data_IF_063780336253
#
_entry.id   IF_063780336253
#
_cell.length_a   1.000
_cell.length_b   1.000
_cell.length_c   1.000
_cell.angle_alpha   90.00
_cell.angle_beta   90.00
_cell.angle_gamma   90.00
#
_symmetry.space_group_name_H-M   'P 1'
#
loop_
_entity.id
_entity.type
_entity.pdbx_description
1 polymer ?
#
# COMPACT_ATOMS: atom_id res chain seq x y z
N UNK A 1 4.64 18.88 -18.70
CA UNK A 1 5.43 17.82 -17.52
C UNK A 1 5.24 18.60 -16.19
N UNK A 2 5.92 19.66 -16.17
CA UNK A 2 6.10 20.16 -14.74
C UNK A 2 4.69 20.61 -14.20
N UNK A 3 3.68 21.02 -14.78
CA UNK A 3 2.82 20.72 -13.92
C UNK A 3 1.60 20.15 -13.22
N UNK A 4 1.73 18.69 -14.01
CA UNK A 4 1.29 17.25 -14.15
C UNK A 4 1.72 16.87 -13.10
N UNK A 5 3.08 17.08 -13.01
CA UNK A 5 4.04 16.51 -11.72
C UNK A 5 3.77 17.01 -10.33
N UNK A 6 3.73 18.41 -10.44
CA UNK A 6 3.39 18.98 -9.07
C UNK A 6 1.49 18.62 -8.46
N UNK A 7 1.26 17.88 -9.90
CA UNK A 7 -0.70 17.84 -9.20
C UNK A 7 -0.30 16.74 -9.09
N UNK A 8 0.36 15.83 -9.12
CA UNK A 8 0.26 14.15 -8.63
C UNK A 8 1.12 14.30 -7.38
N UNK A 9 1.96 15.05 -7.22
CA UNK A 9 3.03 14.89 -6.07
C UNK A 9 2.01 15.60 -5.06
N UNK A 10 0.91 17.07 -5.37
CA UNK A 10 0.09 17.48 -4.54
C UNK A 10 -0.77 17.01 -3.63
N UNK A 11 -1.44 15.98 -4.76
CA UNK A 11 -2.58 14.65 -4.18
C UNK A 11 -2.30 14.01 -3.52
N UNK A 12 -0.49 13.29 -3.25
CA UNK A 12 -0.28 12.49 -2.78
C UNK A 12 0.31 13.15 -1.26
N UNK A 13 0.86 14.02 -1.42
CA UNK A 13 1.16 15.11 0.28
C UNK A 13 0.05 15.51 0.23
N UNK A 14 -0.99 16.24 0.39
CA UNK A 14 -1.92 16.63 0.33
C UNK A 14 -2.89 15.71 1.47
N UNK A 15 -2.84 14.09 1.27
CA UNK A 15 -3.44 13.31 1.69
C UNK A 15 -2.94 12.76 3.26
N UNK A 16 -1.76 13.49 3.32
CA UNK A 16 -0.92 13.22 4.37
C UNK A 16 -0.63 14.17 5.20
N UNK A 17 -1.43 15.03 5.74
CA UNK A 17 -1.81 15.98 6.39
C UNK A 17 -3.22 16.66 7.04
N UNK A 18 -3.62 15.13 7.48
CA UNK A 18 -5.10 15.21 8.19
C UNK A 18 -4.59 14.47 9.70
N UNK A 19 -4.71 16.04 11.13
CA UNK A 19 -4.71 15.69 12.13
C UNK A 19 -5.60 14.68 12.85
N UNK A 20 -4.77 13.68 13.13
CA UNK A 20 -5.67 12.73 14.43
C UNK A 20 -6.64 13.42 15.25
N UNK A 21 -7.59 13.38 15.38
CA UNK A 21 -8.28 14.09 16.65
C UNK A 21 -8.08 12.78 17.49
N UNK A 22 -7.35 12.92 18.54
CA UNK A 22 -7.30 12.22 19.70
C UNK A 22 -8.20 12.73 20.92
N UNK A 23 -9.86 11.69 21.64
CA UNK A 23 -10.38 12.32 22.76
C UNK A 23 -9.76 12.14 23.90
N UNK A 24 -9.62 13.12 24.29
CA UNK A 24 -10.00 12.91 26.13
C UNK A 24 -10.28 14.14 26.52
N UNK A 25 -11.83 14.21 26.99
CA UNK A 25 -12.14 14.84 28.16
C UNK A 25 -13.79 14.77 28.29
N UNK A 26 -14.01 14.32 29.12
CA UNK A 26 -15.42 14.44 29.73
C UNK A 26 -15.81 15.96 30.25
N UNK A 27 -16.90 16.60 29.80
CA UNK A 27 -17.69 17.59 31.06
C UNK A 27 -18.75 17.29 30.35
N UNK A 28 -19.99 17.32 31.55
CA UNK A 28 -21.40 17.72 30.80
C UNK A 28 -21.75 19.58 30.52
N UNK A 29 -22.57 19.39 29.60
CA UNK A 29 -23.64 20.27 29.76
C UNK A 29 -24.87 19.67 28.89
N UNK A 30 -25.53 19.29 29.44
CA UNK A 30 -26.98 19.05 29.09
C UNK A 30 -27.60 20.55 28.28
N UNK A 31 -26.67 20.41 26.47
CA UNK A 31 -28.01 21.13 25.94
C UNK A 31 -28.45 20.35 24.53
N UNK A 32 -29.42 20.57 24.54
CA UNK A 32 -31.23 19.85 23.80
C UNK A 32 -30.36 19.64 22.28
N UNK A 33 -29.73 18.83 21.86
CA UNK A 33 -29.40 19.19 20.17
C UNK A 33 -30.73 18.61 19.88
N UNK A 34 -31.46 19.03 18.95
CA UNK A 34 -32.87 18.40 18.49
C UNK A 34 -32.47 17.32 17.54
N UNK A 35 -31.27 16.89 17.36
CA UNK A 35 -30.54 15.24 16.41
C UNK A 35 -31.52 14.00 16.79
N UNK A 36 -33.14 13.76 16.47
CA UNK A 36 -33.18 13.05 16.60
C UNK A 36 -35.26 12.98 16.03
N UNK A 37 -35.06 13.17 14.91
CA UNK A 37 -36.24 12.84 13.95
C UNK A 37 -35.87 12.18 13.00
N UNK A 38 -36.58 11.08 12.70
CA UNK A 38 -36.63 10.34 11.55
C UNK A 38 -36.44 10.88 10.29
N UNK A 39 -36.06 11.62 9.82
CA UNK A 39 -36.12 11.95 8.31
C UNK A 39 -34.51 11.34 7.57
N UNK A 40 -34.91 10.79 6.80
CA UNK A 40 -34.58 9.51 5.89
C UNK A 40 -32.92 10.36 5.10
N UNK A 41 -31.91 10.11 4.72
CA UNK A 41 -30.81 11.22 3.94
C UNK A 41 -31.97 10.53 2.28
N UNK A 42 -30.90 11.28 1.31
CA UNK A 42 -31.53 11.28 0.26
C UNK A 42 -30.99 9.81 0.10
N UNK A 43 -31.78 9.35 -1.20
CA UNK A 43 -31.44 7.89 -1.64
C UNK A 43 -30.52 8.55 -3.39
N UNK A 44 -30.08 7.56 -4.07
CA UNK A 44 -29.16 7.73 -5.22
C UNK A 44 -28.81 8.90 -5.39
N UNK A 45 -27.84 9.22 -4.30
CA UNK A 45 -26.90 10.49 -4.67
C UNK A 45 -25.86 10.49 -5.33
N UNK A 46 -25.81 11.17 -6.58
CA UNK A 46 -24.67 11.00 -7.38
C UNK A 46 -24.09 12.64 -7.48
N UNK A 47 -22.75 12.34 -7.79
CA UNK A 47 -22.28 13.71 -8.34
C UNK A 47 -21.24 13.22 -9.62
N UNK A 48 -21.66 14.14 -11.07
CA UNK A 48 -21.05 13.71 -11.75
C UNK A 48 -20.62 15.25 -12.81
N UNK A 49 -19.28 14.95 -13.17
CA UNK A 49 -18.59 15.99 -14.10
C UNK A 49 -19.66 16.29 -15.35
N UNK A 50 -19.85 17.65 -15.78
CA UNK A 50 -20.26 17.72 -16.80
C UNK A 50 -19.35 18.29 -17.97
N UNK A 51 -19.66 19.10 -19.32
CA UNK A 51 -18.81 19.03 -20.43
C UNK A 51 -18.05 20.26 -20.05
N UNK A 52 -18.70 21.08 -18.92
CA UNK A 52 -17.93 22.04 -18.12
C UNK A 52 -17.04 22.44 -16.84
N UNK A 53 -15.46 22.90 -17.46
CA UNK A 53 -14.94 23.32 -16.00
C UNK A 53 -15.55 23.72 -14.80
N UNK A 54 -16.55 24.23 -14.48
CA UNK A 54 -17.07 24.91 -13.49
C UNK A 54 -18.84 24.33 -13.19
N UNK A 55 -18.85 23.46 -13.64
CA UNK A 55 -20.48 22.98 -13.09
C UNK A 55 -20.10 21.15 -12.64
N UNK A 56 -21.18 20.68 -12.30
CA UNK A 56 -21.55 19.73 -11.37
C UNK A 56 -22.80 19.06 -11.23
N UNK A 57 -22.75 18.17 -12.07
CA UNK A 57 -24.51 17.21 -11.89
C UNK A 57 -24.86 17.09 -10.80
N UNK A 58 -25.73 16.84 -10.14
CA UNK A 58 -26.23 16.51 -8.67
C UNK A 58 -26.90 15.82 -8.91
N UNK A 59 -27.76 14.53 -8.47
CA UNK A 59 -28.76 13.38 -8.65
C UNK A 59 -29.04 12.74 -7.26
N UNK A 60 -30.24 13.54 -7.06
CA UNK A 60 -30.42 12.17 -6.07
C UNK A 60 -31.82 12.27 -5.78
N UNK A 61 -32.39 11.34 -5.32
CA UNK A 61 -33.54 10.84 -4.89
C UNK A 61 -34.39 11.30 -3.50
N UNK A 62 -35.37 12.26 -3.29
CA UNK A 62 -35.91 12.92 -2.18
C UNK A 62 -36.25 11.18 -1.03
N UNK A 63 -36.18 11.90 0.48
CA UNK A 63 -36.80 10.99 1.13
C UNK A 63 -38.52 10.63 0.59
N UNK A 64 -38.84 9.46 1.30
CA UNK A 64 -40.30 9.29 1.40
C UNK A 64 -40.93 9.73 2.66
N UNK A 65 -40.66 10.54 3.33
CA UNK A 65 -41.06 11.01 4.75
C UNK A 65 -41.69 12.26 4.42
N UNK A 66 -43.44 11.92 5.27
CA UNK A 66 -44.10 12.77 4.89
C UNK A 66 -43.81 14.22 4.71
N UNK A 67 -43.15 14.83 5.54
CA UNK A 67 -42.92 16.01 6.09
C UNK A 67 -41.29 16.54 6.06
N UNK A 68 -41.04 15.77 4.84
CA UNK A 68 -39.86 16.33 3.84
C UNK A 68 -40.07 18.00 2.89
N UNK A 69 -39.43 18.54 3.04
CA UNK A 69 -40.09 19.91 2.58
C UNK A 69 -38.39 20.39 1.95
N UNK A 70 -37.58 20.24 2.18
CA UNK A 70 -36.51 21.03 1.55
C UNK A 70 -34.88 19.97 1.47
N UNK A 71 -34.08 20.06 0.76
CA UNK A 71 -32.87 19.21 0.62
C UNK A 71 -31.80 20.70 0.39
N UNK A 72 -30.59 20.18 1.41
CA UNK A 72 -29.83 21.23 1.30
C UNK A 72 -28.64 20.51 0.58
N UNK A 73 -28.21 21.44 -0.51
CA UNK A 73 -27.10 20.64 -1.09
C UNK A 73 -25.57 22.18 -0.61
N UNK A 74 -24.67 21.35 -0.13
CA UNK A 74 -23.49 22.22 0.65
C UNK A 74 -22.24 21.23 -0.21
N UNK A 75 -21.34 22.49 -0.69
CA UNK A 75 -20.12 21.94 -1.27
C UNK A 75 -18.93 22.81 -0.94
N UNK A 76 -17.71 21.90 -0.83
CA UNK A 76 -16.30 22.69 -0.49
C UNK A 76 -15.27 22.51 -1.12
N UNK A 77 -14.00 22.87 -1.30
CA UNK A 77 -13.09 22.17 -2.23
C UNK A 77 -11.84 21.77 -0.66
N UNK A 78 -11.64 20.60 -1.75
CA UNK A 78 -11.29 19.69 -0.46
C UNK A 78 -9.60 19.82 -0.54
N UNK A 79 -9.07 21.08 -1.33
CA UNK A 79 -8.15 20.92 -1.22
C UNK A 79 -7.88 22.68 -0.83
N UNK A 80 -8.61 23.49 -0.68
CA UNK A 80 -8.53 24.79 0.14
C UNK A 80 -9.17 24.27 1.40
N UNK A 81 -9.09 23.39 2.25
CA UNK A 81 -9.06 22.73 3.28
C UNK A 81 -7.91 22.83 3.84
N UNK A 82 -6.64 22.76 2.85
CA UNK A 82 -5.72 22.15 3.47
C UNK A 82 -4.59 23.46 2.87
N UNK A 83 -4.64 24.73 2.51
CA UNK A 83 -3.98 25.75 2.53
C UNK A 83 -4.59 26.56 3.36
N UNK A 84 -4.18 27.94 4.13
CA UNK A 84 -4.67 28.49 4.79
C UNK A 84 -4.92 29.59 4.25
N UNK A 85 -5.58 29.48 2.67
CA UNK A 85 -6.50 30.38 1.79
C UNK A 85 -7.54 31.07 2.60
N UNK A 86 -7.68 32.29 3.21
CA UNK A 86 -8.88 32.20 4.17
C UNK A 86 -10.33 33.00 3.81
N UNK A 87 -10.10 32.66 2.45
CA UNK A 87 -11.64 33.40 1.72
C UNK A 87 -12.12 32.34 0.71
N UNK A 88 -12.71 31.60 1.04
CA UNK A 88 -13.30 30.28 0.70
C UNK A 88 -14.19 29.78 1.60
N UNK A 89 -15.58 30.39 1.38
CA UNK A 89 -16.78 29.88 2.26
C UNK A 89 -17.26 28.85 1.80
N UNK A 90 -18.00 28.06 2.36
CA UNK A 90 -18.57 26.60 1.48
C UNK A 90 -19.94 27.22 1.23
N UNK A 91 -19.90 26.58 -0.38
CA UNK A 91 -21.49 27.44 -0.86
C UNK A 91 -22.54 26.36 -0.60
N UNK A 92 -23.85 26.71 -0.36
CA UNK A 92 -24.93 26.36 0.34
C UNK A 92 -26.04 27.09 -0.20
N UNK A 93 -26.99 26.10 -0.52
CA UNK A 93 -27.81 26.12 -2.03
C UNK A 93 -29.11 24.79 -1.51
N UNK A 94 -30.24 25.95 -0.96
CA UNK A 94 -31.48 24.92 -0.35
C UNK A 94 -32.48 24.67 -1.31
N UNK A 95 -32.91 23.69 -1.80
CA UNK A 95 -33.70 23.35 -2.85
C UNK A 95 -35.41 22.84 -1.96
N UNK A 96 -36.40 23.36 -2.46
CA UNK A 96 -37.36 22.65 -2.47
C UNK A 96 -37.66 21.76 -2.77
N UNK A 97 -38.38 20.62 -2.32
CA UNK A 97 -38.44 19.39 -2.64
C UNK A 97 -39.79 18.84 -2.34
N UNK A 98 -40.25 17.44 -3.32
CA UNK A 98 -41.24 16.81 -3.23
C UNK A 98 -40.72 15.35 -2.84
N UNK A 99 -41.75 14.76 -1.89
CA UNK A 99 -41.10 13.26 -1.35
C UNK A 99 -41.42 12.21 -2.69
N UNK A 100 -40.18 11.30 -2.76
CA UNK A 100 -40.04 9.99 -3.39
C UNK A 100 -39.65 10.74 -4.95
N UNK A 101 -38.87 12.23 -5.20
CA UNK A 101 -39.18 12.82 -6.85
C UNK A 101 -37.66 12.48 -7.08
N UNK A 102 -37.17 12.12 -7.77
CA UNK A 102 -35.49 11.83 -8.17
C UNK A 102 -35.64 13.64 -8.87
N UNK A 103 -34.41 13.90 -8.21
CA UNK A 103 -33.88 15.59 -9.05
C UNK A 103 -32.72 15.68 -9.40
N UNK A 104 -32.79 16.60 -10.21
CA UNK A 104 -31.07 16.92 -10.94
C UNK A 104 -31.13 18.10 -10.25
N UNK A 105 -29.65 18.36 -9.98
CA UNK A 105 -28.96 20.12 -10.35
C UNK A 105 -28.10 20.54 -10.69
N UNK A 106 -27.91 21.71 -11.64
CA UNK A 106 -26.33 21.83 -12.28
C UNK A 106 -25.58 22.37 -10.88
N UNK A 107 -24.93 22.65 -10.39
CA UNK A 107 -24.09 23.30 -9.03
C UNK A 107 -22.84 23.84 -9.83
N UNK A 108 -22.64 25.32 -9.96
CA UNK A 108 -22.02 25.74 -10.19
C UNK A 108 -20.92 25.75 -9.63
N UNK A 109 -19.78 25.87 -9.49
CA UNK A 109 -18.44 25.68 -8.68
C UNK A 109 -17.46 26.97 -9.43
N UNK A 110 -17.15 27.96 -8.36
CA UNK A 110 -15.74 29.24 -8.59
C UNK A 110 -15.13 29.04 -9.61
N UNK A 111 -14.03 27.70 -9.32
CA UNK A 111 -13.20 27.23 -10.05
C UNK A 111 -12.59 25.77 -10.32
N UNK A 112 -12.03 25.28 -10.92
CA UNK A 112 -11.45 24.53 -10.85
C UNK A 112 -11.02 23.64 -10.21
N UNK A 113 -11.61 22.95 -9.30
CA UNK A 113 -11.15 21.79 -8.23
C UNK A 113 -11.52 20.86 -8.14
N UNK A 114 -11.29 19.90 -6.95
CA UNK A 114 -12.02 18.52 -6.23
C UNK A 114 -12.91 19.29 -5.22
N UNK A 115 -14.26 19.00 -5.66
CA UNK A 115 -15.36 19.40 -5.11
C UNK A 115 -15.74 18.41 -3.68
N UNK A 116 -16.20 18.43 -2.50
CA UNK A 116 -16.78 17.23 -1.45
C UNK A 116 -18.38 18.06 -1.58
N UNK A 117 -19.16 17.27 -2.43
CA UNK A 117 -20.75 17.90 -2.03
C UNK A 117 -21.56 16.65 -1.57
N UNK A 118 -22.09 17.51 -0.40
CA UNK A 118 -23.29 17.24 0.60
C UNK A 118 -24.44 17.26 0.03
N UNK A 119 -25.43 16.56 0.40
CA UNK A 119 -26.40 17.06 0.33
C UNK A 119 -27.68 15.98 1.63
N UNK A 120 -28.31 17.31 2.42
CA UNK A 120 -28.72 16.50 3.53
C UNK A 120 -30.52 17.46 3.79
N UNK A 121 -31.25 16.33 3.68
CA UNK A 121 -32.79 15.99 3.76
C UNK A 121 -32.93 17.12 4.86
N UNK A 122 -34.12 18.04 4.68
CA UNK A 122 -35.15 18.95 6.15
C UNK A 122 -36.27 18.79 6.11
N UNK A 123 -37.06 18.84 7.08
CA UNK A 123 -38.28 18.47 7.02
C UNK A 123 -39.07 20.07 7.35
N UNK A 124 -39.96 20.05 6.94
CA UNK A 124 -40.79 21.43 7.43
C UNK A 124 -40.77 21.71 9.12
N UNK A 125 -40.48 21.08 9.63
CA UNK A 125 -39.82 21.49 11.25
C UNK A 125 -38.56 22.07 11.53
N UNK A 126 -37.73 21.70 10.30
CA UNK A 126 -36.16 22.34 10.55
C UNK A 126 -35.67 21.22 10.51
N UNK A 127 -36.07 19.60 10.57
CA UNK A 127 -35.09 18.46 11.22
C UNK A 127 -34.23 18.38 10.08
N UNK A 128 -32.92 17.85 10.37
CA UNK A 128 -32.02 17.59 9.11
C UNK A 128 -31.83 15.95 9.47
N UNK A 129 -31.77 15.18 7.90
CA UNK A 129 -30.77 14.04 7.98
C UNK A 129 -29.38 14.16 8.04
N UNK A 130 -29.09 12.54 8.03
CA UNK A 130 -27.16 12.47 7.93
C UNK A 130 -27.03 13.12 6.84
N UNK A 131 -25.82 13.49 6.29
CA UNK A 131 -25.59 14.09 5.04
C UNK A 131 -25.23 12.58 4.22
N UNK A 132 -25.45 12.88 2.76
CA UNK A 132 -25.04 12.21 1.99
C UNK A 132 -23.65 12.53 1.31
N UNK A 133 -22.63 12.64 1.21
CA UNK A 133 -21.81 13.27 0.28
C UNK A 133 -20.91 12.56 -0.71
N UNK A 134 -20.38 13.29 -1.89
CA UNK A 134 -19.58 12.22 -2.93
C UNK A 134 -18.20 13.45 -3.54
N UNK A 135 -16.98 13.35 -3.64
CA UNK A 135 -16.29 13.65 -3.73
C UNK A 135 -15.95 13.94 -5.75
N UNK A 136 -15.93 14.68 -6.53
CA UNK A 136 -16.06 14.97 -7.71
C UNK A 136 -14.78 16.32 -8.07
N UNK A 137 -14.34 16.04 -9.07
CA UNK A 137 -13.59 16.91 -10.23
C UNK A 137 -14.58 17.34 -10.85
N UNK A 138 -14.53 18.91 -11.27
CA UNK A 138 -15.46 19.10 -12.94
C UNK A 138 -14.90 18.78 -14.01
N UNK A 139 -15.28 18.37 -14.99
CA UNK A 139 -14.76 18.21 -16.28
C UNK A 139 -13.66 18.66 -16.36
N UNK A 140 -12.91 18.90 -16.99
CA UNK A 140 -11.15 19.24 -17.52
C UNK A 140 -11.38 18.52 -19.14
N UNK A 141 -11.57 19.94 -20.08
CA UNK A 141 -10.57 19.67 -21.09
C UNK A 141 -9.14 18.84 -21.60
N UNK A 142 -9.53 17.34 -21.68
CA UNK A 142 -8.00 16.70 -21.79
C UNK A 142 -7.42 17.28 -22.91
N UNK A 143 -6.40 18.09 -22.48
CA UNK A 143 -5.27 18.83 -22.89
C UNK A 143 -4.67 17.46 -23.94
N UNK A 144 -4.90 17.00 -25.13
CA UNK A 144 -4.33 15.87 -25.88
C UNK A 144 -2.93 15.78 -25.00
N UNK A 145 -2.71 15.11 -24.32
CA UNK A 145 -1.05 14.37 -24.02
C UNK A 145 -0.88 13.66 -24.99
N UNK A 146 0.58 13.99 -25.69
CA UNK A 146 1.44 12.86 -26.52
C UNK A 146 0.59 11.68 -26.28
N UNK A 147 0.31 11.01 -26.32
CA UNK A 147 0.26 9.51 -26.27
C UNK A 147 1.39 8.68 -26.14
N UNK A 148 1.49 7.94 -25.08
CA UNK A 148 2.62 7.67 -24.26
C UNK A 148 3.02 6.24 -25.50
N UNK A 149 3.76 5.94 -25.75
CA UNK A 149 4.40 4.89 -26.95
C UNK A 149 4.83 3.92 -26.05
N UNK A 150 4.54 3.67 -25.18
CA UNK A 150 4.80 2.24 -24.61
C UNK A 150 4.62 1.31 -25.76
N UNK A 151 5.66 -0.26 -24.95
CA UNK A 151 5.23 -1.44 -25.99
C UNK A 151 4.08 -1.99 -25.16
N UNK A 152 2.90 -2.47 -25.58
CA UNK A 152 1.91 -3.21 -25.11
C UNK A 152 1.73 -3.26 -23.58
N UNK A 153 2.50 -4.67 -23.43
CA UNK A 153 2.68 -4.53 -22.21
C UNK A 153 3.56 -3.90 -20.76
N UNK A 154 3.97 -3.15 -21.67
CA UNK A 154 4.22 -1.98 -20.29
C UNK A 154 3.23 -0.96 -20.09
N UNK A 155 2.66 -0.52 -20.77
CA UNK A 155 1.73 -0.04 -20.99
C UNK A 155 0.47 -0.13 -20.00
N UNK A 156 0.52 -1.83 -19.98
CA UNK A 156 -0.62 -2.63 -19.64
C UNK A 156 -0.27 -2.30 -18.19
N UNK A 157 1.46 -2.46 -17.30
CA UNK A 157 1.49 -2.61 -16.44
C UNK A 157 1.83 -1.67 -15.96
N UNK A 158 2.26 -0.39 -16.27
CA UNK A 158 1.91 1.42 -16.27
C UNK A 158 0.94 1.67 -15.58
N UNK A 159 -0.53 1.29 -16.61
CA UNK A 159 -1.65 1.61 -15.98
C UNK A 159 -2.28 0.28 -14.49
N UNK A 160 -1.89 -0.37 -14.72
CA UNK A 160 -1.66 -1.29 -13.50
C UNK A 160 -1.55 -0.56 -12.09
N UNK A 161 -0.15 -0.26 -12.24
CA UNK A 161 0.80 0.01 -11.29
C UNK A 161 0.35 1.64 -10.71
N UNK A 162 -0.02 2.43 -11.59
CA UNK A 162 -0.62 3.64 -11.32
C UNK A 162 -2.06 3.98 -10.48
N UNK A 163 -2.56 2.74 -10.91
CA UNK A 163 -4.26 2.52 -10.16
C UNK A 163 -3.66 2.31 -8.73
N UNK A 164 -2.83 0.99 -9.07
CA UNK A 164 -2.94 0.59 -7.55
C UNK A 164 -1.49 1.69 -6.44
N UNK A 165 -1.11 2.35 -7.02
CA UNK A 165 -0.09 3.16 -6.47
C UNK A 165 -1.31 4.32 -5.72
N UNK A 166 -2.32 4.61 -7.09
CA UNK A 166 -3.54 5.75 -6.81
C UNK A 166 -4.61 5.38 -5.59
N UNK A 167 -4.55 3.97 -5.45
CA UNK A 167 -5.50 3.49 -4.43
C UNK A 167 -4.97 2.88 -2.78
N UNK A 168 -3.72 2.32 -2.85
CA UNK A 168 -2.84 1.79 -1.76
C UNK A 168 -2.03 2.61 -1.12
N UNK A 169 -1.32 3.04 -1.97
CA UNK A 169 -0.06 4.17 -1.85
C UNK A 169 -0.24 5.28 -0.64
N UNK A 170 0.33 5.75 -0.17
CA UNK A 170 0.64 7.18 0.54
C UNK A 170 -0.99 7.42 1.15
N UNK A 171 -1.61 6.56 1.55
CA UNK A 171 -3.12 6.96 2.06
C UNK A 171 -2.83 7.42 3.91
N UNK A 172 -1.92 6.73 4.27
CA UNK A 172 -1.50 6.87 5.91
C UNK A 172 -0.36 8.31 6.00
N UNK A 173 0.22 8.79 6.98
CA UNK A 173 1.08 9.34 7.39
C UNK A 173 2.39 9.13 7.01
N UNK A 174 2.95 7.98 7.24
CA UNK A 174 4.09 6.90 6.62
C UNK A 174 4.78 6.51 5.40
N UNK A 175 3.88 7.02 4.09
CA UNK A 175 4.19 6.50 3.15
C UNK A 175 4.28 5.17 2.95
N UNK A 176 2.86 4.30 3.26
CA UNK A 176 3.11 3.27 3.51
C UNK A 176 1.55 2.72 2.43
N UNK A 177 1.81 1.38 2.03
CA UNK A 177 0.83 0.83 1.38
C UNK A 177 -0.35 0.34 2.41
N UNK A 178 -1.52 0.77 1.81
CA UNK A 178 -2.76 0.32 2.79
C UNK A 178 -3.06 -1.45 2.41
N UNK A 179 -3.70 -1.85 3.31
CA UNK A 179 -3.91 -3.25 3.23
C UNK A 179 -4.88 -3.86 2.74
N UNK A 180 -5.91 -3.10 2.66
CA UNK A 180 -7.49 -2.63 2.01
C UNK A 180 -8.14 -1.53 1.20
N UNK A 181 -8.73 -1.85 0.17
CA UNK A 181 -9.82 -0.81 -0.66
C UNK A 181 -10.75 -1.33 -0.65
N UNK A 182 -11.79 0.04 -0.42
CA UNK A 182 -11.95 1.08 -0.09
C UNK A 182 -11.59 0.64 1.42
N UNK A 183 -10.58 1.83 2.60
CA UNK A 183 -10.17 1.93 3.43
C UNK A 183 -11.97 1.40 4.43
N UNK A 184 -12.09 0.94 5.20
CA UNK A 184 -13.35 0.51 5.92
C UNK A 184 -12.75 0.83 7.73
N UNK A 185 -11.92 1.54 8.17
CA UNK A 185 -11.62 1.98 9.16
C UNK A 185 -11.46 0.72 10.20
N UNK A 186 -10.82 -0.58 9.21
CA UNK A 186 -10.52 -1.56 9.91
C UNK A 186 -8.67 -1.20 9.79
N UNK A 187 -7.79 -2.87 10.38
CA UNK A 187 -6.76 -2.32 9.75
C UNK A 187 -5.80 -2.55 11.23
N UNK A 188 -4.92 -2.70 11.10
CA UNK A 188 -3.53 -1.92 12.04
C UNK A 188 -2.81 -1.06 11.24
N UNK A 189 -1.91 0.08 11.94
CA UNK A 189 -1.38 1.67 12.01
C UNK A 189 -2.30 2.64 10.74
N UNK A 190 -3.25 2.68 11.08
CA UNK A 190 -4.08 3.21 10.25
C UNK A 190 -4.56 2.93 8.58
N UNK A 191 -4.53 1.56 9.22
CA UNK A 191 -5.17 0.59 7.70
C UNK A 191 -3.08 0.15 7.08
N UNK A 192 -2.58 0.28 7.18
CA UNK A 192 -1.06 0.38 6.64
C UNK A 192 -1.16 -1.23 6.66
N UNK A 193 -0.67 -1.79 5.20
CA UNK A 193 -0.79 -3.22 5.22
C UNK A 193 0.80 -4.36 6.06
N UNK A 194 0.66 -4.83 6.40
CA UNK A 194 1.76 -5.75 7.26
C UNK A 194 3.05 -5.48 6.51
N UNK A 195 4.02 -5.81 7.12
CA UNK A 195 5.65 -6.05 6.22
C UNK A 195 5.40 -6.63 4.85
N UNK A 196 4.65 -8.00 5.18
CA UNK A 196 4.71 -8.51 3.43
C UNK A 196 3.99 -7.89 2.49
N UNK A 197 3.06 -7.52 2.93
CA UNK A 197 2.20 -6.62 1.93
C UNK A 197 2.91 -4.94 1.51
N UNK A 198 3.65 -4.92 2.23
CA UNK A 198 4.71 -3.59 2.07
C UNK A 198 5.67 -3.95 1.30
N UNK A 199 6.29 -5.44 1.37
CA UNK A 199 6.97 -6.15 0.39
C UNK A 199 6.90 -6.59 -0.99
N UNK A 200 5.88 -7.07 -1.42
CA UNK A 200 4.99 -6.86 -2.56
C UNK A 200 4.46 -5.97 -3.21
N UNK A 201 4.44 -4.52 -2.22
CA UNK A 201 4.06 -3.78 -3.24
C UNK A 201 5.23 -2.95 -4.12
N UNK A 202 6.58 -2.84 -3.04
CA UNK A 202 7.76 -2.54 -3.21
C UNK A 202 8.34 -3.46 -4.41
N UNK A 203 7.93 -5.02 -4.15
CA UNK A 203 8.83 -5.49 -5.53
C UNK A 203 8.21 -5.17 -6.74
N UNK A 204 6.93 -4.81 -6.66
CA UNK A 204 6.30 -4.18 -8.30
C UNK A 204 6.64 -3.29 -8.69
N UNK A 205 7.20 -2.04 -7.11
CA UNK A 205 7.69 -0.70 -7.88
C UNK A 205 9.08 -0.71 -8.47
N UNK A 206 9.99 -1.67 -7.77
CA UNK A 206 11.41 -2.01 -8.03
C UNK A 206 11.51 -2.08 -9.62
N UNK A 207 10.61 -3.36 -9.77
CA UNK A 207 10.26 -3.85 -11.29
C UNK A 207 9.84 -3.06 -12.21
N UNK A 208 8.94 -2.20 -11.73
CA UNK A 208 8.41 -1.02 -12.93
C UNK A 208 9.49 0.15 -13.17
N UNK A 209 10.10 -0.02 -12.01
CA UNK A 209 11.50 1.10 -12.01
C UNK A 209 12.38 0.66 -13.01
N UNK A 210 12.83 -0.69 -12.84
CA UNK A 210 13.54 -1.09 -14.11
C UNK A 210 12.74 -1.44 -15.66
N UNK A 211 11.37 -1.85 -15.65
CA UNK A 211 10.98 -1.79 -16.85
C UNK A 211 10.46 -0.77 -17.12
N UNK A 212 10.70 0.65 -16.77
CA UNK A 212 10.67 1.90 -17.35
C UNK A 212 11.73 2.71 -18.12
N UNK A 213 13.04 1.99 -17.42
CA UNK A 213 14.48 2.66 -17.58
C UNK A 213 14.23 3.15 -19.26
N UNK A 214 14.98 4.84 -19.84
CA UNK A 214 14.79 4.40 -21.14
C UNK A 214 13.27 4.89 -21.84
N UNK A 215 12.34 4.86 -20.85
CA UNK A 215 10.97 5.10 -21.61
C UNK A 215 10.87 6.84 -20.99
N UNK A 216 9.03 7.11 -21.86
CA UNK A 216 8.85 8.42 -21.71
C UNK A 216 8.42 8.54 -19.75
N UNK A 217 8.10 7.96 -19.49
CA UNK A 217 7.44 7.45 -17.74
C UNK A 217 8.53 7.18 -16.75
N UNK A 218 10.00 6.92 -17.14
CA UNK A 218 11.13 6.51 -16.07
C UNK A 218 10.98 7.51 -15.13
N UNK A 219 10.94 8.93 -15.19
CA UNK A 219 10.57 10.16 -14.48
C UNK A 219 9.93 9.67 -13.29
N UNK A 220 8.71 9.40 -13.66
CA UNK A 220 7.18 8.50 -12.34
C UNK A 220 7.83 8.13 -11.62
N UNK A 221 8.46 7.09 -11.76
CA UNK A 221 9.03 5.84 -10.94
C UNK A 221 9.88 6.45 -10.39
N UNK A 222 10.87 6.77 -10.99
CA UNK A 222 12.01 7.95 -10.06
C UNK A 222 12.05 8.71 -9.09
N UNK A 223 10.76 9.55 -9.28
CA UNK A 223 10.59 10.95 -8.27
C UNK A 223 9.88 10.42 -6.78
N UNK A 224 9.32 8.84 -7.13
CA UNK A 224 8.66 8.31 -5.83
C UNK A 224 9.96 7.53 -4.94
N UNK A 225 11.17 7.28 -5.87
CA UNK A 225 12.00 6.15 -4.82
C UNK A 225 12.22 7.01 -3.09
N UNK A 226 12.46 8.01 -2.78
CA UNK A 226 12.55 8.73 -1.82
C UNK A 226 11.20 8.17 -0.74
N UNK A 227 10.06 8.21 -1.70
CA UNK A 227 9.06 8.36 -0.87
C UNK A 227 8.80 6.55 -0.42
N UNK A 228 8.96 5.41 -1.54
CA UNK A 228 9.14 4.42 -0.88
C UNK A 228 9.96 3.88 -0.55
N UNK A 229 11.01 3.89 -0.16
CA UNK A 229 12.09 3.45 0.63
C UNK A 229 12.06 4.21 1.83
N UNK A 230 11.28 5.28 2.24
CA UNK A 230 11.10 6.48 3.68
C UNK A 230 9.85 5.30 4.38
N UNK A 231 8.89 5.07 3.44
CA UNK A 231 7.59 3.94 3.72
C UNK A 231 8.20 2.29 4.22
N UNK A 232 8.98 1.99 3.69
CA UNK A 232 9.32 0.62 4.28
C UNK A 232 10.35 0.96 4.90
N UNK A 233 11.02 1.79 5.39
CA UNK A 233 11.90 1.86 6.52
C UNK A 233 11.38 1.89 7.98
N UNK A 234 10.18 2.47 7.59
CA UNK A 234 9.14 2.35 9.31
C UNK A 234 9.19 1.28 9.53
N UNK A 235 9.62 -0.31 8.79
CA UNK A 235 9.39 -1.43 9.44
C UNK A 235 10.73 -2.11 9.88
N UNK A 236 11.58 -1.36 9.23
CA UNK A 236 13.26 -1.67 9.64
C UNK A 236 13.48 -1.04 11.42
N UNK A 237 13.32 -2.36 12.45
CA UNK A 237 13.12 -2.05 13.70
C UNK A 237 14.70 -2.47 14.40
N UNK A 238 14.85 -1.77 15.36
CA UNK A 238 16.27 -2.18 15.99
C UNK A 238 15.78 -2.91 17.24
N UNK A 239 15.38 -4.20 17.49
CA UNK A 239 15.47 -5.14 19.07
C UNK A 239 15.95 -6.49 18.93
N UNK A 240 16.70 -6.00 20.47
CA UNK A 240 17.75 -7.09 20.65
C UNK A 240 18.86 -7.19 20.20
N UNK A 241 19.61 -6.20 19.83
CA UNK A 241 20.39 -5.58 19.30
C UNK A 241 20.54 -6.02 17.49
N UNK A 242 19.79 -6.46 17.01
CA UNK A 242 19.44 -6.90 15.78
C UNK A 242 18.65 -5.96 15.06
N UNK A 243 18.98 -5.53 13.89
CA UNK A 243 18.41 -4.85 12.93
C UNK A 243 17.69 -5.42 11.67
N UNK A 244 16.54 -5.66 12.00
CA UNK A 244 15.59 -6.08 10.78
C UNK A 244 13.78 -5.61 10.32
N UNK A 245 13.70 -6.30 9.26
CA UNK A 245 12.02 -5.97 9.26
C UNK A 245 11.04 -6.60 10.38
N UNK A 246 10.14 -5.92 10.85
CA UNK A 246 8.91 -6.11 11.74
C UNK A 246 7.79 -6.26 10.62
N UNK A 247 6.66 -7.41 11.60
CA UNK A 247 5.90 -7.24 11.10
C UNK A 247 4.95 -5.89 10.87
N UNK A 248 4.83 -5.35 11.69
CA UNK A 248 4.38 -4.07 12.29
C UNK A 248 5.66 -3.31 12.68
N UNK A 249 5.37 -1.74 12.41
CA UNK A 249 6.46 -0.42 12.26
C UNK A 249 6.94 -0.44 13.89
N UNK A 250 7.42 -1.65 14.69
CA UNK A 250 7.42 -1.51 16.19
C UNK A 250 8.28 -2.30 16.67
N UNK A 251 9.48 -1.99 17.34
CA UNK A 251 10.17 -3.10 18.31
C UNK A 251 9.08 -4.18 18.97
N UNK A 252 9.69 -5.24 19.15
CA UNK A 252 9.17 -6.28 20.05
C UNK A 252 8.17 -6.88 19.25
N UNK A 253 7.77 -6.52 17.87
CA UNK A 253 6.82 -7.44 16.73
C UNK A 253 7.39 -8.54 16.48
N UNK A 254 7.32 -9.46 15.80
CA UNK A 254 6.97 -10.73 15.54
C UNK A 254 8.25 -10.07 14.21
N UNK A 255 9.50 -10.92 12.94
CA UNK A 255 9.96 -11.42 12.44
C UNK A 255 10.02 -12.49 11.62
N UNK A 256 9.91 -12.38 10.42
CA UNK A 256 9.86 -13.45 9.19
C UNK A 256 11.07 -13.46 8.48
N UNK A 257 11.80 -14.39 8.33
CA UNK A 257 13.32 -14.65 7.40
C UNK A 257 12.80 -14.33 6.53
N UNK A 258 11.91 -14.93 5.79
CA UNK A 258 11.04 -15.55 3.96
C UNK A 258 10.38 -13.66 4.23
N UNK A 259 9.87 -12.93 4.60
CA UNK A 259 9.44 -11.69 4.50
C UNK A 259 10.86 -10.58 4.50
N UNK A 260 11.44 -10.85 5.20
CA UNK A 260 13.25 -9.82 4.90
C UNK A 260 13.69 -10.02 3.80
N UNK A 261 13.88 -11.41 3.30
CA UNK A 261 14.83 -11.62 2.06
C UNK A 261 13.71 -10.64 0.64
N UNK A 262 12.86 -11.03 0.96
CA UNK A 262 12.23 -10.27 -0.42
C UNK A 262 12.47 -8.88 -0.47
N UNK A 263 12.41 -8.16 0.84
CA UNK A 263 12.50 -6.72 0.76
C UNK A 263 14.43 -6.74 0.25
N UNK A 264 14.78 -7.66 1.15
CA UNK A 264 16.34 -8.04 0.78
C UNK A 264 16.46 -7.76 -1.53
N UNK A 265 15.78 -8.66 -1.74
CA UNK A 265 16.05 -8.80 -2.91
C UNK A 265 15.23 -7.81 -3.83
N UNK A 266 14.40 -7.06 -3.41
CA UNK A 266 14.42 -5.52 -3.50
C UNK A 266 15.51 -4.43 -3.66
N UNK A 267 15.87 -3.99 -2.34
CA UNK A 267 17.44 -3.59 -2.12
C UNK A 267 18.10 -3.99 -3.10
N UNK A 268 18.80 -5.46 -3.12
CA UNK A 268 19.70 -5.13 -4.32
C UNK A 268 19.66 -4.88 -5.35
N UNK A 269 18.02 -5.43 -5.97
CA UNK A 269 17.65 -4.62 -7.30
C UNK A 269 17.56 -3.36 -7.98
N UNK A 270 16.82 -2.27 -6.72
CA UNK A 270 16.92 -1.05 -6.63
C UNK A 270 18.35 -0.15 -6.77
N UNK A 271 19.47 -0.79 -5.83
CA UNK A 271 20.63 -0.68 -6.27
C UNK A 271 21.66 -1.01 -7.69
N UNK A 272 21.17 -2.23 -7.81
CA UNK A 272 21.48 -2.57 -9.87
C UNK A 272 21.20 -1.52 -10.22
N UNK A 273 19.74 -0.83 -9.84
CA UNK A 273 19.20 0.11 -11.15
C UNK A 273 20.16 1.26 -10.75
N UNK A 274 19.76 1.90 -9.90
CA UNK A 274 20.21 3.20 -9.49
C UNK A 274 21.75 3.44 -9.27
N UNK A 275 22.33 2.21 -8.68
CA UNK A 275 23.40 2.86 -7.85
C UNK A 275 23.72 3.59 -6.59
N UNK A 276 22.91 3.44 -5.91
CA UNK A 276 22.80 4.51 -4.56
C UNK A 276 22.90 3.71 -3.68
N UNK A 277 23.89 3.93 -3.08
CA UNK A 277 24.25 3.43 -1.58
C UNK A 277 23.74 3.25 -0.68
N UNK A 278 22.65 3.31 -0.61
CA UNK A 278 21.67 3.77 0.54
C UNK A 278 20.85 2.30 0.73
N UNK A 279 20.30 1.69 -0.83
CA UNK A 279 19.81 0.37 -0.85
C UNK A 279 20.73 -0.85 -0.87
N UNK A 280 21.83 -0.69 -0.96
CA UNK A 280 23.08 -1.88 -1.07
C UNK A 280 23.74 -1.54 0.59
N UNK A 281 23.29 -0.88 1.55
CA UNK A 281 23.44 -0.75 2.67
C UNK A 281 22.33 -1.50 3.56
N UNK A 282 21.14 -1.52 2.42
CA UNK A 282 19.79 -1.74 3.24
C UNK A 282 20.09 -3.41 3.20
N UNK A 283 20.65 -3.19 1.75
CA UNK A 283 20.71 -5.24 1.49
C UNK A 283 21.67 -5.73 2.26
N UNK A 284 22.63 -5.10 2.90
CA UNK A 284 23.74 -5.56 3.39
C UNK A 284 22.68 -6.20 5.00
N UNK A 285 22.51 -5.01 4.91
CA UNK A 285 21.54 -5.28 6.41
C UNK A 285 20.66 -6.67 6.80
N UNK A 286 19.74 -6.88 5.94
CA UNK A 286 19.19 -7.88 4.96
C UNK A 286 19.65 -8.94 5.02
N UNK A 287 20.97 -9.17 4.58
CA UNK A 287 21.96 -10.68 4.82
C UNK A 287 22.13 -10.70 5.88
N UNK A 288 22.63 -9.84 6.91
CA UNK A 288 23.38 -9.90 7.74
C UNK A 288 22.18 -10.91 9.07
N UNK A 289 20.92 -10.17 8.86
CA UNK A 289 19.87 -10.89 9.31
C UNK A 289 19.88 -12.22 8.73
N UNK A 290 19.59 -12.92 7.82
CA UNK A 290 19.25 -13.77 7.31
C UNK A 290 20.59 -15.07 7.82
N UNK A 291 22.10 -14.64 8.30
CA UNK A 291 23.18 -15.03 7.88
C UNK A 291 23.63 -15.27 8.92
N UNK A 292 23.21 -14.02 9.74
CA UNK A 292 23.86 -14.39 11.27
C UNK A 292 22.75 -14.56 12.60
N UNK A 293 21.56 -14.77 12.14
CA UNK A 293 20.68 -15.36 13.22
C UNK A 293 19.66 -16.61 12.65
N UNK A 294 19.37 -16.22 11.16
CA UNK A 294 18.47 -17.21 10.16
C UNK A 294 18.78 -18.39 9.94
N UNK A 295 20.39 -18.44 9.27
CA UNK A 295 20.69 -19.74 9.15
C UNK A 295 21.52 -20.20 10.89
N UNK A 296 21.67 -21.48 10.77
CA UNK A 296 22.07 -22.14 11.95
C UNK A 296 22.08 -24.01 11.21
N UNK A 297 22.93 -25.01 11.86
CA UNK A 297 23.18 -26.27 11.85
C UNK A 297 21.84 -27.02 12.17
N UNK A 298 20.89 -26.66 12.63
CA UNK A 298 19.91 -27.20 13.01
C UNK A 298 19.18 -27.81 11.19
N UNK A 299 18.66 -29.08 11.45
CA UNK A 299 18.12 -30.16 9.98
C UNK A 299 19.34 -29.87 9.35
N UNK A 300 20.95 -29.58 9.67
CA UNK A 300 22.03 -29.50 8.30
C UNK A 300 22.05 -28.14 8.08
N UNK A 301 21.22 -27.49 8.43
CA UNK A 301 21.55 -26.23 8.08
C UNK A 301 20.00 -25.56 7.38
N UNK A 302 20.48 -24.25 6.54
CA UNK A 302 19.09 -23.72 5.74
C UNK A 302 19.05 -22.61 6.89
N UNK A 303 17.55 -22.14 6.55
CA UNK A 303 17.05 -20.23 6.75
C UNK A 303 15.45 -20.75 7.86
N UNK A 304 15.46 -20.83 8.51
CA UNK A 304 14.25 -20.76 9.55
C UNK A 304 13.52 -19.94 8.55
N UNK A 305 11.64 -19.84 8.88
CA UNK A 305 10.84 -19.06 8.96
C UNK A 305 10.54 -17.63 9.66
N UNK A 306 10.98 -17.86 10.46
CA UNK A 306 10.54 -16.91 11.67
C UNK A 306 11.72 -16.92 12.49
N UNK A 307 12.15 -15.75 13.18
CA UNK A 307 12.92 -15.46 14.12
C UNK A 307 12.24 -16.44 15.51
N UNK A 308 13.03 -17.11 16.36
CA UNK A 308 12.88 -18.00 17.11
C UNK A 308 12.28 -17.37 18.21
N UNK A 309 10.48 -18.04 18.99
CA UNK A 309 10.91 -18.65 19.97
C UNK A 309 10.89 -19.80 19.83
N UNK A 310 10.89 -20.58 20.93
CA UNK A 310 11.26 -21.56 21.58
C UNK A 310 10.53 -23.37 20.41
N UNK A 311 9.99 -22.62 19.74
CA UNK A 311 8.81 -24.27 19.14
C UNK A 311 9.53 -24.10 17.55
N UNK A 312 10.33 -22.80 17.30
CA UNK A 312 10.09 -22.81 15.80
C UNK A 312 11.65 -23.03 15.04
N UNK A 313 11.93 -24.34 14.76
CA UNK A 313 13.32 -24.32 14.43
C UNK A 313 13.26 -25.37 13.46
N UNK A 314 12.47 -25.58 12.25
CA UNK A 314 11.90 -25.99 11.41
C UNK A 314 12.95 -24.69 9.98
N UNK A 315 13.30 -25.34 8.69
CA UNK A 315 13.81 -24.53 7.73
C UNK A 315 13.14 -25.07 6.33
N UNK A 316 12.98 -23.49 6.26
CA UNK A 316 11.76 -23.54 4.94
C UNK A 316 12.73 -23.20 3.48
N UNK A 317 11.70 -23.22 2.56
CA UNK A 317 12.00 -23.48 1.21
C UNK A 317 11.71 -21.56 0.90
N UNK A 318 10.99 -21.11 1.50
CA UNK A 318 10.53 -19.78 1.23
C UNK A 318 11.57 -18.93 2.03
N UNK A 319 12.14 -19.42 2.78
CA UNK A 319 13.31 -18.61 2.96
C UNK A 319 15.11 -18.93 2.45
N UNK A 320 15.16 -20.37 2.28
CA UNK A 320 16.18 -20.25 1.95
C UNK A 320 16.33 -20.47 0.60
N UNK A 321 15.26 -20.52 -0.62
CA UNK A 321 15.48 -20.59 -1.59
C UNK A 321 16.29 -19.23 -2.56
N UNK A 322 15.06 -18.38 -1.63
CA UNK A 322 15.92 -16.74 -1.92
C UNK A 322 16.76 -16.37 -1.28
N UNK A 323 17.18 -16.88 -0.36
CA UNK A 323 18.76 -16.29 0.56
C UNK A 323 19.83 -16.41 -0.94
N UNK A 324 19.20 -17.93 -1.23
CA UNK A 324 20.34 -17.98 -2.45
C UNK A 324 20.81 -17.53 -3.50
N UNK A 325 19.32 -17.06 -3.77
CA UNK A 325 19.23 -16.36 -5.04
C UNK A 325 19.54 -14.40 -4.88
N UNK A 326 19.28 -13.87 -3.33
CA UNK A 326 19.95 -12.87 -2.71
C UNK A 326 21.52 -12.97 -2.81
N UNK A 327 22.52 -13.76 -2.67
CA UNK A 327 23.16 -14.06 -2.24
C UNK A 327 24.27 -14.26 -4.11
N UNK A 328 23.54 -14.65 -4.71
CA UNK A 328 23.79 -14.49 -6.17
C UNK A 328 23.71 -13.08 -6.84
N UNK A 329 22.72 -12.43 -6.18
CA UNK A 329 22.34 -11.15 -6.71
C UNK A 329 23.48 -9.82 -6.11
N UNK A 330 23.69 -10.47 -4.92
CA UNK A 330 24.41 -9.71 -3.52
C UNK A 330 26.29 -9.37 -4.70
N UNK A 331 26.44 -10.75 -5.07
CA UNK A 331 27.98 -11.28 -5.77
C UNK A 331 27.90 -10.08 -7.04
N UNK A 332 27.11 -10.30 -7.63
CA UNK A 332 26.83 -9.55 -9.12
C UNK A 332 27.09 -8.53 -8.59
N UNK A 333 26.24 -7.50 -7.94
CA UNK A 333 26.24 -6.09 -7.34
C UNK A 333 27.62 -6.03 -6.94
N UNK A 334 28.67 -6.53 -5.91
CA UNK A 334 29.37 -6.33 -5.54
C UNK A 334 30.81 -7.06 -5.58
N UNK A 335 30.88 -7.91 -6.24
CA UNK A 335 31.89 -8.76 -6.55
C UNK A 335 32.61 -9.22 -5.57
N UNK A 336 31.76 -9.59 -4.32
CA UNK A 336 32.19 -9.87 -2.62
C UNK A 336 31.99 -11.18 -2.57
N UNK A 337 32.92 -12.33 -2.72
CA UNK A 337 33.23 -13.79 -2.89
C UNK A 337 32.30 -14.29 -1.83
N UNK A 338 32.40 -13.85 -0.71
CA UNK A 338 31.30 -14.47 0.60
C UNK A 338 29.83 -14.48 0.03
N UNK A 339 29.37 -13.49 -0.62
CA UNK A 339 28.06 -14.08 -1.51
C UNK A 339 27.79 -15.07 -1.79
N UNK A 340 28.48 -15.37 -2.79
CA UNK A 340 28.54 -16.51 -3.85
C UNK A 340 28.88 -17.66 -2.99
N UNK A 341 29.77 -17.68 -1.75
CA UNK A 341 30.01 -18.99 -1.18
C UNK A 341 28.68 -19.56 -0.39
N UNK A 342 27.77 -18.17 0.20
CA UNK A 342 26.50 -18.43 0.77
C UNK A 342 25.42 -18.88 -0.22
N UNK A 343 25.23 -18.57 -1.15
CA UNK A 343 24.32 -18.64 -2.14
C UNK A 343 24.55 -20.02 -2.29
N UNK A 344 25.54 -20.35 -2.69
CA UNK A 344 25.82 -22.02 -3.37
C UNK A 344 25.50 -22.96 -2.25
N UNK A 345 26.02 -22.83 -0.51
CA UNK A 345 25.48 -23.38 0.31
C UNK A 345 23.81 -23.27 0.81
N UNK A 346 23.38 -22.26 0.62
CA UNK A 346 21.65 -22.02 0.49
C UNK A 346 21.27 -23.06 -0.75
N UNK A 347 21.59 -23.34 -1.66
CA UNK A 347 21.52 -23.79 -2.92
C UNK A 347 21.55 -25.33 -2.84
N UNK A 348 22.80 -25.66 -2.00
CA UNK A 348 22.66 -27.49 -2.06
C UNK A 348 22.11 -27.93 -0.72
N UNK A 349 21.88 -27.09 0.12
CA UNK A 349 20.99 -26.99 0.85
C UNK A 349 19.18 -27.33 0.27
N UNK A 350 19.46 -26.79 -0.38
CA UNK A 350 17.61 -26.79 -0.87
C UNK A 350 17.50 -28.24 -1.85
N UNK A 351 18.89 -28.49 -2.62
CA UNK A 351 19.19 -29.49 -3.27
C UNK A 351 18.87 -30.92 -2.60
N UNK A 352 19.43 -30.60 -1.17
CA UNK A 352 19.96 -32.24 -0.52
C UNK A 352 19.04 -32.59 0.66
N UNK A 353 18.35 -31.74 1.07
CA UNK A 353 17.13 -31.69 1.75
C UNK A 353 15.96 -31.80 1.34
N UNK A 354 15.50 -30.63 0.94
CA UNK A 354 14.41 -29.69 0.32
C UNK A 354 13.70 -30.32 -0.84
N UNK A 355 14.89 -31.30 -2.02
CA UNK A 355 14.21 -31.45 -3.45
C UNK A 355 13.63 -32.69 -2.90
N UNK A 356 12.04 -33.33 -3.58
CA UNK A 356 11.69 -33.79 -3.85
C UNK A 356 12.40 -35.10 -5.14
N UNK A 357 13.45 -36.12 -5.33
CA UNK A 357 14.28 -36.47 -5.79
C UNK A 357 13.08 -36.99 -7.13
N UNK A 358 11.90 -37.53 -7.18
CA UNK A 358 10.76 -38.05 -7.97
C UNK A 358 10.60 -37.37 -8.89
N UNK A 359 10.22 -36.12 -8.56
CA UNK A 359 9.27 -34.39 -9.46
C UNK A 359 10.93 -33.63 -9.55
N UNK A 360 11.49 -33.15 -8.95
CA UNK A 360 12.51 -32.52 -8.55
C UNK A 360 11.78 -30.88 -7.80
N UNK A 361 10.55 -31.30 -7.90
CA UNK A 361 10.20 -29.64 -6.92
C UNK A 361 10.44 -29.87 -5.49
N UNK A 362 10.20 -28.74 -4.88
CA UNK A 362 10.60 -28.52 -3.29
C UNK A 362 9.69 -29.03 -1.98
N UNK A 363 9.78 -29.07 -1.15
CA UNK A 363 9.02 -29.52 -0.25
C UNK A 363 8.75 -28.06 0.47
N UNK A 364 7.68 -27.75 1.02
CA UNK A 364 7.74 -26.31 1.88
C UNK A 364 8.68 -25.85 3.42
N UNK A 365 8.97 -27.30 4.31
CA UNK A 365 9.97 -27.43 5.06
C UNK A 365 10.53 -29.09 5.42
N UNK A 366 11.40 -28.72 6.61
CA UNK A 366 11.74 -29.98 7.59
C UNK A 366 11.97 -29.35 8.53
N UNK A 367 11.50 -30.53 9.78
CA UNK A 367 11.19 -30.14 11.36
C UNK A 367 13.02 -30.77 11.27
N UNK A 368 13.65 -30.59 12.50
CA UNK A 368 14.57 -31.16 13.57
C UNK A 368 14.11 -32.57 13.57
N UNK A 369 15.51 -33.62 13.22
CA UNK A 369 15.30 -34.94 13.67
C UNK A 369 15.08 -35.19 15.37
N UNK A 370 14.52 -35.72 15.32
CA UNK A 370 14.09 -36.62 16.99
C UNK A 370 15.03 -36.60 18.27
N UNK A 371 16.03 -37.40 17.44
CA UNK A 371 16.95 -37.85 18.22
C UNK A 371 18.16 -37.20 18.31
N UNK A 372 18.33 -36.44 16.92
CA UNK A 372 19.79 -35.47 16.59
C UNK A 372 19.10 -34.06 15.73
N UNK A 373 19.00 -33.42 16.23
CA UNK A 373 18.57 -31.94 16.05
C UNK A 373 18.79 -31.61 14.74
N UNK A 374 20.37 -31.86 14.61
CA UNK A 374 21.28 -31.71 13.67
C UNK A 374 21.19 -32.30 11.98
N UNK A 375 20.33 -33.22 12.20
CA UNK A 375 20.16 -33.98 11.25
C UNK A 375 18.48 -33.21 10.61
N UNK A 376 17.93 -33.51 9.58
CA UNK A 376 16.70 -33.11 9.32
C UNK A 376 15.82 -34.50 9.22
N UNK A 377 14.61 -34.67 9.82
CA UNK A 377 13.49 -35.06 9.88
C UNK A 377 12.38 -35.05 9.18
N UNK A 378 11.29 -34.67 9.75
CA UNK A 378 9.68 -34.89 9.02
C UNK A 378 9.75 -33.83 8.35
N UNK A 379 9.66 -34.11 6.93
CA UNK A 379 9.26 -33.01 6.03
C UNK A 379 8.01 -33.04 5.43
N UNK A 380 7.47 -31.44 5.52
CA UNK A 380 6.05 -31.00 5.18
C UNK A 380 6.22 -30.83 4.19
N UNK A 381 5.34 -31.89 3.17
CA UNK A 381 5.16 -32.18 1.50
C UNK A 381 4.44 -31.61 0.84
N UNK A 382 4.47 -30.27 1.37
CA UNK A 382 2.93 -29.52 0.04
C UNK A 382 4.41 -28.47 -0.15
N UNK A 383 4.47 -28.43 -1.64
CA UNK A 383 4.54 -28.19 -2.72
C UNK A 383 3.90 -26.50 -3.55
N UNK A 384 4.57 -25.24 -3.26
CA UNK A 384 4.23 -24.47 -3.48
C UNK A 384 5.14 -23.75 -4.48
N UNK A 385 5.00 -22.99 -5.58
CA UNK A 385 5.16 -22.92 -7.34
C UNK A 385 6.58 -21.76 -6.85
N UNK A 386 6.77 -20.92 -5.98
CA UNK A 386 7.56 -19.69 -5.36
C UNK A 386 8.42 -20.77 -4.51
N UNK A 387 8.76 -22.01 -4.33
CA UNK A 387 9.33 -22.72 -3.28
C UNK A 387 10.37 -23.50 -4.30
N UNK A 388 9.45 -23.55 -5.67
CA UNK A 388 10.53 -24.19 -6.94
C UNK A 388 11.03 -23.11 -7.58
N UNK A 389 10.91 -21.92 -7.85
CA UNK A 389 10.63 -20.80 -8.30
C UNK A 389 12.18 -20.01 -8.35
N UNK A 390 12.36 -19.70 -6.83
CA UNK A 390 13.70 -19.47 -6.21
C UNK A 390 14.71 -20.25 -6.44
N UNK A 391 14.72 -21.59 -6.31
CA UNK A 391 15.85 -22.42 -6.49
C UNK A 391 16.55 -22.35 -7.97
N UNK A 392 15.00 -22.13 -8.71
CA UNK A 392 15.58 -22.28 -10.45
C UNK A 392 16.39 -21.09 -10.77
N UNK A 393 15.96 -19.59 -10.11
CA UNK A 393 16.35 -18.69 -10.32
C UNK A 393 17.85 -18.34 -9.62
N UNK A 394 18.21 -19.05 -8.88
CA UNK A 394 19.47 -19.15 -8.16
C UNK A 394 20.56 -20.18 -9.03
N UNK A 395 19.69 -20.76 -9.47
CA UNK A 395 20.98 -21.96 -10.66
C UNK A 395 20.46 -21.31 -12.24
N UNK A 396 20.26 -19.89 -12.68
CA UNK A 396 20.63 -19.58 -13.60
C UNK A 396 21.32 -18.24 -13.84
#
# INVERSE_FOLDING_TARGET
MKAIFKLFILNLLALALLPSCSDDDQSNSEQNDPISGNISPVGSFAVEATNNENELLVKWTNPSNRDVDMVELSYRDVEASLSRATDFSPGHIIIQVERDVTQEYLLKVPYFATYEVSAVAISKAGKRSVPESRIMMPYHEKVDEPELKLPEMLDRAHSYMTSVIGYYFGKSSRSCWRGNYPYDGKGYWDGDALVWGQGGGLSAFVAMRDATKESEVENIYGAMDDMMFKGIQYFCQLDRGILAYSCYPAAGNERFYDDNVWIGLDMVDWYTETKEMRYLTQAKVVWRYLIDHGWDETCGGGVHWRELNEHTTSKHSCSTGPTAVMGCKMYLATQEQEYLDWAIKCYDYMLDVLQDKSDHLFYDNVRPNKDDPNLPGDLEKNKYSYNSGQPLQAAC
#
